data_IF_551418987808
#
_entry.id   IF_551418987808
#
_cell.length_a   1.000
_cell.length_b   1.000
_cell.length_c   1.000
_cell.angle_alpha   90.00
_cell.angle_beta   90.00
_cell.angle_gamma   90.00
#
_symmetry.space_group_name_H-M   'P 1'
#
loop_
_entity.id
_entity.type
_entity.pdbx_description
1 polymer ?
#
# COMPACT_ATOMS: atom_id res chain seq x y z
N UNK A 1 17.80 8.68 -22.04
CA UNK A 1 17.49 8.01 -20.83
C UNK A 1 16.60 8.32 -19.97
N UNK A 2 15.40 7.84 -19.64
CA UNK A 2 14.57 8.38 -18.58
C UNK A 2 15.28 8.75 -17.51
N UNK A 3 15.05 9.32 -17.08
CA UNK A 3 15.43 10.30 -15.75
C UNK A 3 15.23 9.01 -14.66
N UNK A 4 16.32 9.10 -14.15
CA UNK A 4 16.41 8.39 -12.62
C UNK A 4 15.64 8.84 -11.65
N UNK A 5 14.73 8.13 -11.15
CA UNK A 5 13.63 7.85 -10.55
C UNK A 5 13.83 8.32 -9.22
N UNK A 6 13.72 9.47 -8.26
CA UNK A 6 14.71 9.84 -7.11
C UNK A 6 13.89 8.72 -6.21
N UNK A 7 15.00 8.26 -5.04
CA UNK A 7 14.18 7.20 -3.94
C UNK A 7 13.67 8.13 -2.88
N UNK A 8 13.17 7.13 -1.67
CA UNK A 8 12.43 7.70 -0.66
C UNK A 8 13.03 9.12 0.23
N UNK A 9 14.28 8.45 0.65
CA UNK A 9 15.26 9.01 1.46
C UNK A 9 15.57 10.59 0.96
N UNK A 10 16.04 10.39 -0.95
CA UNK A 10 16.67 11.59 -1.04
C UNK A 10 15.65 13.04 -1.34
N UNK A 11 14.05 11.91 -1.29
CA UNK A 11 12.74 13.06 -1.47
C UNK A 11 12.64 13.70 0.12
N UNK A 12 12.67 12.56 0.92
CA UNK A 12 12.13 12.77 2.58
C UNK A 12 13.30 12.34 3.29
N UNK A 13 14.39 13.46 3.56
CA UNK A 13 15.59 12.94 4.71
C UNK A 13 14.97 11.92 5.85
N UNK A 14 13.76 12.49 6.37
CA UNK A 14 13.26 12.12 7.58
C UNK A 14 12.16 10.61 6.88
N UNK A 15 12.02 9.91 6.23
CA UNK A 15 11.45 8.81 5.83
C UNK A 15 11.82 7.80 7.11
N UNK A 16 10.74 7.39 7.20
CA UNK A 16 9.18 7.28 6.73
C UNK A 16 8.81 8.16 7.82
N UNK A 17 9.27 8.99 8.10
CA UNK A 17 8.66 9.70 9.34
C UNK A 17 7.84 11.08 8.99
N UNK A 18 8.14 11.49 8.00
CA UNK A 18 8.74 12.95 6.89
C UNK A 18 7.30 13.31 6.57
N UNK A 19 7.06 14.52 6.83
CA UNK A 19 5.31 14.99 6.12
C UNK A 19 5.29 15.04 4.49
N UNK A 20 4.45 14.31 3.79
CA UNK A 20 4.26 13.39 2.17
C UNK A 20 2.99 14.61 1.86
N UNK A 21 2.97 15.31 1.00
CA UNK A 21 1.80 15.75 0.53
C UNK A 21 1.77 14.96 -0.95
N UNK A 22 2.52 14.00 -1.54
CA UNK A 22 1.97 13.16 -2.39
C UNK A 22 1.39 12.10 -2.13
N UNK A 23 0.41 11.75 -2.51
CA UNK A 23 -0.63 10.97 -1.94
C UNK A 23 -0.26 9.46 -2.20
N UNK A 24 0.38 9.54 -3.27
CA UNK A 24 1.24 8.23 -4.07
C UNK A 24 2.53 7.25 -3.03
N UNK A 25 3.02 8.72 -2.80
CA UNK A 25 4.71 8.50 -2.14
C UNK A 25 4.13 8.57 -0.43
N UNK A 26 2.94 8.57 0.46
CA UNK A 26 2.40 8.93 1.30
C UNK A 26 1.96 7.10 1.41
N UNK A 27 1.26 6.66 0.42
CA UNK A 27 1.03 5.25 0.44
C UNK A 27 1.71 4.40 0.96
N UNK A 28 2.90 4.67 0.24
CA UNK A 28 3.75 3.77 0.61
C UNK A 28 4.91 3.91 1.40
N UNK A 29 5.03 4.77 1.99
CA UNK A 29 5.01 5.65 3.46
C UNK A 29 4.56 4.67 4.42
N UNK A 30 3.01 5.29 4.00
CA UNK A 30 2.17 4.23 5.50
C UNK A 30 2.56 2.94 5.27
N UNK A 31 2.44 2.13 4.25
CA UNK A 31 3.30 0.45 3.77
C UNK A 31 4.61 0.47 4.87
N UNK A 32 5.76 0.77 4.68
CA UNK A 32 6.86 1.36 5.52
C UNK A 32 6.59 1.18 6.79
N UNK A 33 6.08 2.09 7.56
CA UNK A 33 5.33 2.38 8.54
C UNK A 33 4.23 0.93 9.25
N UNK A 34 3.58 0.14 8.77
CA UNK A 34 3.02 -1.14 9.13
C UNK A 34 3.82 -1.77 8.78
N UNK A 35 4.76 -2.01 7.84
CA UNK A 35 5.93 -3.18 8.03
C UNK A 35 6.71 -2.83 9.56
N UNK A 36 6.94 -2.09 9.94
CA UNK A 36 7.75 -1.71 10.78
C UNK A 36 7.06 -1.90 12.59
N UNK A 37 5.61 -1.27 12.24
CA UNK A 37 4.59 -1.70 13.44
C UNK A 37 4.70 -2.92 13.52
N UNK A 38 4.14 -4.11 12.38
CA UNK A 38 4.05 -5.55 12.27
C UNK A 38 5.16 -6.36 13.35
N UNK A 39 6.58 -5.75 12.76
CA UNK A 39 7.66 -6.63 13.20
C UNK A 39 7.99 -5.94 14.90
N UNK A 40 7.61 -4.64 15.38
CA UNK A 40 7.54 -4.33 16.41
C UNK A 40 6.26 -4.68 17.14
N UNK A 41 5.03 -5.08 17.17
CA UNK A 41 4.44 -5.60 17.81
C UNK A 41 3.94 -7.19 17.86
N UNK A 42 4.27 -7.73 17.14
CA UNK A 42 4.52 -8.87 16.71
C UNK A 42 5.55 -9.70 17.83
N UNK A 43 4.87 -11.26 18.45
CA UNK A 43 5.64 -11.82 19.56
C UNK A 43 6.67 -12.73 18.78
N UNK A 44 6.37 -12.96 17.39
CA UNK A 44 7.03 -13.94 17.31
C UNK A 44 8.05 -13.78 15.84
N UNK A 45 7.55 -12.82 15.08
CA UNK A 45 8.18 -11.97 14.05
C UNK A 45 9.13 -10.57 14.28
N UNK A 46 10.39 -11.01 15.49
CA UNK A 46 10.69 -9.69 16.15
C UNK A 46 11.83 -8.71 15.19
N UNK A 47 11.90 -8.96 13.96
CA UNK A 47 13.07 -8.43 13.23
C UNK A 47 12.74 -8.45 11.95
N UNK A 48 13.21 -7.45 11.01
CA UNK A 48 13.33 -7.02 9.52
C UNK A 48 13.89 -8.61 8.91
N UNK A 49 14.73 -9.24 9.65
CA UNK A 49 15.14 -10.83 9.12
C UNK A 49 14.19 -11.77 8.90
N UNK A 50 13.10 -12.19 10.50
CA UNK A 50 12.51 -13.31 10.28
C UNK A 50 11.43 -12.69 9.59
N UNK A 51 10.98 -11.51 9.09
CA UNK A 51 10.07 -11.48 8.02
C UNK A 51 10.24 -11.66 6.88
N UNK A 52 12.07 -11.66 6.70
CA UNK A 52 12.56 -12.03 5.08
C UNK A 52 12.20 -13.32 5.02
N UNK A 53 12.15 -14.14 5.84
CA UNK A 53 12.24 -15.71 5.96
C UNK A 53 11.05 -15.99 5.97
N UNK A 54 10.01 -15.81 6.65
CA UNK A 54 8.58 -16.01 6.55
C UNK A 54 7.60 -15.24 5.31
N UNK A 55 8.18 -14.40 4.11
CA UNK A 55 7.63 -13.89 3.26
C UNK A 55 8.44 -14.08 1.54
N UNK A 56 9.50 -15.07 2.08
CA UNK A 56 10.56 -15.11 0.76
C UNK A 56 10.95 -13.68 0.03
N UNK A 57 10.55 -12.83 0.41
CA UNK A 57 11.40 -11.27 0.16
C UNK A 57 12.76 -11.60 0.90
N UNK A 58 13.52 -10.93 0.13
CA UNK A 58 15.06 -10.88 0.78
C UNK A 58 15.01 -9.22 1.68
N UNK A 59 15.67 -10.08 2.73
CA UNK A 59 16.17 -8.77 3.36
C UNK A 59 16.38 -7.54 3.58
N UNK A 60 17.60 -7.08 2.32
CA UNK A 60 18.02 -6.17 1.85
C UNK A 60 17.27 -5.25 1.25
N UNK A 61 16.05 -6.14 0.50
CA UNK A 61 14.71 -5.55 -0.14
C UNK A 61 13.69 -4.94 0.89
N UNK A 62 13.87 -5.75 2.15
CA UNK A 62 12.46 -5.45 2.82
C UNK A 62 13.79 -4.12 3.76
N UNK A 63 14.73 -4.00 3.99
CA UNK A 63 15.20 -3.05 4.75
C UNK A 63 15.76 -1.94 3.93
N UNK A 64 15.63 -1.90 2.59
CA UNK A 64 16.07 -0.75 2.06
C UNK A 64 14.76 0.33 1.90
N UNK A 65 13.49 -0.64 1.58
CA UNK A 65 11.94 0.16 1.64
C UNK A 65 11.82 0.88 2.90
N UNK A 66 11.87 -0.23 3.74
CA UNK A 66 11.86 0.92 5.31
C UNK A 66 12.58 1.72 5.64
N UNK A 67 14.12 1.70 5.07
CA UNK A 67 14.84 2.75 5.63
C UNK A 67 15.08 3.96 4.28
N UNK A 68 14.02 3.84 3.08
CA UNK A 68 13.78 4.65 2.51
C UNK A 68 14.96 4.47 1.16
N UNK A 69 15.61 3.44 1.09
CA UNK A 69 16.85 3.80 0.48
C UNK A 69 16.17 2.81 -0.96
N UNK A 70 15.12 2.52 -1.33
CA UNK A 70 14.76 2.09 -2.55
C UNK A 70 12.92 2.67 -2.17
N UNK A 71 12.01 2.24 -3.81
CA UNK A 71 11.02 1.90 -3.61
C UNK A 71 10.47 0.56 -4.16
N UNK A 72 9.86 -0.06 -3.35
CA UNK A 72 9.05 -1.38 -3.50
C UNK A 72 8.82 -1.73 -4.43
N UNK A 73 8.77 -2.68 -5.07
CA UNK A 73 7.93 -3.05 -6.22
C UNK A 73 6.39 -3.73 -5.29
N UNK A 74 5.30 -3.62 -6.47
CA UNK A 74 4.09 -4.41 -6.31
C UNK A 74 4.28 -5.70 -5.72
N UNK A 75 4.62 -6.48 -6.12
CA UNK A 75 5.53 -7.73 -5.95
C UNK A 75 5.60 -7.95 -4.68
N UNK A 76 6.88 -7.12 -4.28
CA UNK A 76 7.08 -7.15 -3.22
C UNK A 76 6.39 -6.82 -1.93
N UNK A 77 5.19 -5.66 -2.19
CA UNK A 77 4.25 -6.05 -1.21
C UNK A 77 3.33 -6.74 -1.18
N UNK A 78 2.77 -7.18 -2.41
CA UNK A 78 2.10 -8.53 -2.20
C UNK A 78 2.95 -9.98 -1.47
N UNK A 79 3.82 -10.09 -1.76
CA UNK A 79 4.38 -11.23 -1.43
C UNK A 79 4.94 -10.96 0.63
N UNK A 80 5.00 -9.60 0.57
CA UNK A 80 4.81 -9.17 2.15
C UNK A 80 3.67 -9.92 3.06
N UNK A 81 2.49 -9.54 1.98
CA UNK A 81 1.68 -8.92 2.65
C UNK A 81 0.72 -11.01 2.66
N UNK A 82 1.19 -11.81 1.59
CA UNK A 82 0.66 -13.03 1.75
C UNK A 82 1.45 -13.78 2.64
N UNK A 83 2.78 -13.26 2.91
CA UNK A 83 3.94 -14.10 3.70
C UNK A 83 3.78 -13.79 5.40
N UNK A 84 3.08 -12.75 5.50
CA UNK A 84 2.42 -12.50 7.04
C UNK A 84 1.07 -12.48 7.34
N UNK A 85 0.28 -12.77 6.20
CA UNK A 85 -1.03 -13.35 6.33
C UNK A 85 -1.86 -12.09 6.87
N UNK A 86 -1.64 -10.56 6.20
CA UNK A 86 -2.15 -9.68 6.54
C UNK A 86 -1.94 -8.35 5.98
N UNK A 87 -3.07 -7.19 5.39
CA UNK A 87 -3.20 -6.32 4.73
C UNK A 87 -1.74 -5.62 5.53
N UNK A 88 -0.80 -5.18 4.32
CA UNK A 88 -0.02 -3.84 5.20
C UNK A 88 -0.04 -2.44 4.05
N UNK A 89 -0.69 -2.72 3.24
CA UNK A 89 -0.98 -1.61 1.89
C UNK A 89 -2.43 -1.00 2.31
N UNK A 90 -1.86 0.39 2.98
CA UNK A 90 -3.04 1.32 3.43
C UNK A 90 -4.69 1.23 2.56
N UNK A 91 -5.50 1.00 3.29
CA UNK A 91 -6.81 0.89 2.92
C UNK A 91 -7.20 2.37 2.57
N UNK A 92 -6.98 3.34 3.26
CA UNK A 92 -6.90 4.65 3.40
C UNK A 92 -5.84 5.52 3.64
N UNK A 93 -5.41 6.93 3.36
CA UNK A 93 -4.37 7.96 3.71
C UNK A 93 -4.67 8.40 4.84
N UNK A 94 -5.99 8.30 5.44
CA UNK A 94 -6.55 9.27 6.50
C UNK A 94 -7.84 8.96 7.21
N UNK A 95 -7.87 8.88 8.16
CA UNK A 95 -9.35 8.54 8.70
C UNK A 95 -10.60 9.04 8.09
N UNK A 96 -11.68 8.23 8.03
CA UNK A 96 -13.34 8.89 7.55
C UNK A 96 -13.46 8.75 6.48
N UNK A 97 -13.07 7.83 5.20
CA UNK A 97 -13.24 6.93 3.94
C UNK A 97 -13.18 5.33 3.92
N UNK A 98 -14.24 4.84 5.14
CA UNK A 98 -14.61 3.65 4.55
C UNK A 98 -15.65 4.25 3.38
N UNK A 99 -15.32 3.67 2.33
CA UNK A 99 -15.98 3.87 1.36
C UNK A 99 -17.50 3.16 1.71
N UNK A 100 -18.31 3.50 1.82
CA UNK A 100 -19.54 2.87 2.45
C UNK A 100 -19.49 1.96 1.01
N UNK A 101 -19.92 0.83 0.96
CA UNK A 101 -20.68 -0.04 0.15
C UNK A 101 -21.69 0.41 -0.57
N UNK A 102 -22.51 1.59 -0.24
CA UNK A 102 -23.57 1.89 -0.45
C UNK A 102 -23.30 2.80 -1.61
N UNK A 103 -22.07 3.37 -1.93
CA UNK A 103 -21.93 4.35 -3.23
C UNK A 103 -21.80 3.62 -4.85
N UNK A 104 -21.02 2.16 -4.49
CA UNK A 104 -20.84 1.83 -5.86
C UNK A 104 -22.08 0.89 -6.25
N UNK A 105 -23.52 1.31 -5.44
CA UNK A 105 -24.33 1.24 -6.09
C UNK A 105 -25.32 2.02 -6.69
N UNK A 106 -24.84 3.33 -6.77
CA UNK A 106 -25.20 4.27 -7.42
C UNK A 106 -24.36 4.55 -8.80
N UNK A 107 -23.05 4.26 -8.97
CA UNK A 107 -23.08 3.60 -10.73
C UNK A 107 -23.49 2.34 -11.24
N UNK A 108 -24.45 1.87 -10.68
CA UNK A 108 -24.60 0.31 -11.19
C UNK A 108 -26.42 0.23 -11.90
N UNK A 109 -26.83 1.92 -11.77
CA UNK A 109 -28.15 1.91 -12.19
C UNK A 109 -28.37 3.17 -13.28
N UNK A 110 -28.07 2.75 -14.31
CA UNK A 110 -28.42 3.04 -15.37
C UNK A 110 -28.98 2.12 -16.17
N UNK A 111 -30.30 0.80 -16.04
CA UNK A 111 -30.93 0.15 -17.02
C UNK A 111 -31.36 1.29 -17.71
N UNK A 112 -31.13 1.31 -19.00
CA UNK A 112 -31.97 2.29 -19.74
C UNK A 112 -33.19 1.22 -19.93
N UNK A 113 -33.98 1.42 -19.48
CA UNK A 113 -35.15 1.03 -20.09
C UNK A 113 -36.18 2.35 -20.93
N UNK A 114 -36.00 2.73 -21.54
CA UNK A 114 -36.45 3.40 -22.45
C UNK A 114 -36.16 3.30 -23.98
N UNK A 115 -36.20 1.95 -24.90
CA UNK A 115 -36.59 1.47 -26.12
C UNK A 115 -37.60 0.33 -25.77
N UNK A 116 -38.42 0.52 -25.70
CA UNK A 116 -39.34 -0.61 -26.05
C UNK A 116 -40.77 -0.15 -26.00
N UNK A 117 -41.52 1.09 -26.15
CA UNK A 117 -42.77 1.56 -26.36
C UNK A 117 -43.35 0.67 -27.78
N UNK A 118 -44.92 -0.25 -27.80
CA UNK A 118 -45.13 -0.61 -28.94
C UNK A 118 -45.87 0.48 -29.04
N UNK A 119 -46.39 0.46 -30.51
CA UNK A 119 -47.76 1.30 -30.89
C UNK A 119 -48.15 2.09 -31.82
N UNK A 120 -48.25 2.07 -33.32
CA UNK A 120 -48.96 2.32 -33.59
C UNK A 120 -48.92 1.81 -35.25
#
# INVERSE_FOLDING_TARGET
MPARQPIPKELYPEWPDAQIKNLAHARLQLAARNIRRHVRDNIELKSLKDLAEVTGVGHSTISDFVAGRAWPSVLTIAQIEVGIDREIWPRGLGEGRRIRRTEIAKFGHKKDRSRFSRGH
#
